data_IF_860197197366
#
_entry.id   IF_860197197366
#
_cell.length_a   1.000
_cell.length_b   1.000
_cell.length_c   1.000
_cell.angle_alpha   90.00
_cell.angle_beta   90.00
_cell.angle_gamma   90.00
#
_symmetry.space_group_name_H-M   'P 1'
#
loop_
_entity.id
_entity.type
_entity.pdbx_description
1 polymer ?
#
# COMPACT_ATOMS: atom_id res chain seq x y z
N UNK A 1 24.87 19.18 6.11
CA UNK A 1 23.81 19.29 5.44
C UNK A 1 22.97 17.85 6.40
N UNK A 2 22.28 17.53 7.34
CA UNK A 2 21.57 16.83 7.73
C UNK A 2 20.91 15.16 6.84
N UNK A 3 21.30 15.67 5.42
CA UNK A 3 20.31 15.24 4.66
C UNK A 3 19.29 15.86 4.05
N UNK A 4 18.55 14.79 3.52
CA UNK A 4 16.81 15.12 3.24
C UNK A 4 15.79 14.02 3.71
N UNK A 5 14.73 14.42 4.04
CA UNK A 5 13.86 13.74 4.70
C UNK A 5 12.89 13.05 3.80
N UNK A 6 12.25 12.42 3.44
CA UNK A 6 10.89 12.34 2.78
C UNK A 6 9.98 11.40 3.31
N UNK A 7 8.53 11.68 2.77
CA UNK A 7 7.23 10.52 3.83
C UNK A 7 7.22 9.60 2.70
N UNK A 8 7.60 8.50 2.90
CA UNK A 8 6.62 6.97 2.00
C UNK A 8 5.55 6.52 2.76
N UNK A 9 4.42 6.45 1.93
CA UNK A 9 2.83 5.80 2.78
C UNK A 9 2.87 4.24 2.49
N UNK A 10 3.83 3.76 3.21
CA UNK A 10 4.33 2.42 3.41
C UNK A 10 5.30 2.04 4.20
N UNK A 11 4.77 0.93 5.06
CA UNK A 11 5.61 0.38 6.13
C UNK A 11 7.10 -0.21 5.65
N UNK A 12 8.05 0.50 5.68
CA UNK A 12 8.94 0.25 5.26
C UNK A 12 9.83 -0.49 5.74
N UNK A 13 10.56 -1.70 4.98
CA UNK A 13 10.60 -1.71 3.94
C UNK A 13 10.01 -2.72 2.69
N UNK A 14 8.56 -2.23 2.93
CA UNK A 14 7.73 -3.04 2.42
C UNK A 14 6.86 -2.10 1.41
N UNK A 15 6.60 -2.36 0.08
CA UNK A 15 6.07 -1.80 -0.62
C UNK A 15 7.00 -0.40 -1.60
N UNK A 16 8.24 -0.74 -1.63
CA UNK A 16 8.81 0.74 -1.88
C UNK A 16 8.52 1.16 -3.89
N UNK A 17 8.70 2.19 -3.53
CA UNK A 17 8.32 2.52 -4.97
C UNK A 17 6.90 2.73 -5.25
N UNK A 18 5.93 2.29 -5.99
CA UNK A 18 4.65 3.00 -6.22
C UNK A 18 3.21 1.78 -5.82
N UNK A 19 2.28 2.31 -5.75
CA UNK A 19 1.03 1.74 -5.66
C UNK A 19 1.48 0.68 -4.35
N UNK A 20 2.16 1.68 -3.61
CA UNK A 20 1.92 0.56 -1.99
C UNK A 20 0.54 0.24 -1.46
N UNK A 21 -0.54 0.70 -1.40
CA UNK A 21 -1.60 0.15 -1.07
C UNK A 21 -2.33 -0.70 -1.81
N UNK A 22 -2.05 -0.90 -3.30
CA UNK A 22 -2.20 -2.33 -3.91
C UNK A 22 -1.32 -3.05 -3.31
N UNK A 23 -0.17 -2.84 -3.70
CA UNK A 23 0.29 -3.93 -3.44
C UNK A 23 0.67 -4.91 -1.56
N UNK A 24 0.32 -3.58 -0.78
CA UNK A 24 0.28 -4.70 0.51
C UNK A 24 -1.02 -5.51 0.90
N UNK A 25 -1.86 -5.09 -0.11
CA UNK A 25 -3.44 -6.26 -0.12
C UNK A 25 -2.60 -7.43 -1.00
N UNK A 26 -2.10 -7.15 -1.82
CA UNK A 26 -1.49 -8.58 -2.70
C UNK A 26 -0.78 -9.42 -1.87
N UNK A 27 0.22 -9.00 -1.37
CA UNK A 27 1.42 -9.37 -0.47
C UNK A 27 0.85 -9.39 0.99
N UNK A 28 -0.38 -9.55 1.39
CA UNK A 28 -0.44 -9.29 2.26
C UNK A 28 0.21 -9.16 3.89
N UNK A 29 1.43 -8.18 3.68
CA UNK A 29 2.31 -7.16 4.26
C UNK A 29 1.73 -6.25 5.70
N UNK A 30 2.30 -6.19 6.33
CA UNK A 30 2.56 -4.84 7.23
C UNK A 30 2.28 -3.76 6.41
N UNK A 31 1.26 -2.73 6.82
CA UNK A 31 0.71 -1.48 5.81
C UNK A 31 0.81 -0.35 7.65
N UNK A 32 1.44 0.89 6.46
CA UNK A 32 1.52 2.10 7.23
C UNK A 32 2.41 3.08 7.15
N UNK A 33 2.69 4.19 7.41
CA UNK A 33 3.59 5.33 6.89
C UNK A 33 5.18 5.50 7.52
N UNK A 34 5.89 6.33 6.44
CA UNK A 34 7.50 5.91 7.13
C UNK A 34 8.12 7.54 6.68
N UNK A 35 8.82 8.14 7.86
CA UNK A 35 9.50 9.04 7.30
C UNK A 35 11.20 8.35 7.25
N UNK A 36 12.07 8.59 6.02
CA UNK A 36 12.99 8.07 6.16
C UNK A 36 13.96 9.20 4.96
N UNK A 37 15.18 8.74 5.41
CA UNK A 37 16.08 9.96 4.70
C UNK A 37 16.22 9.11 3.28
N UNK A 38 16.31 10.57 2.48
CA UNK A 38 16.73 10.10 0.63
C UNK A 38 17.94 10.06 0.77
N UNK A 39 18.36 8.65 -0.32
CA UNK A 39 19.89 8.30 -0.57
C UNK A 39 19.23 8.58 -2.39
N UNK A 40 20.26 7.70 -3.25
CA UNK A 40 20.29 7.35 -4.38
C UNK A 40 19.60 6.30 -5.17
N UNK A 41 19.25 5.28 -4.31
CA UNK A 41 17.59 4.68 -4.22
C UNK A 41 16.50 5.08 -3.97
N UNK A 42 15.72 3.72 -4.12
CA UNK A 42 14.29 4.40 -4.73
C UNK A 42 13.69 4.13 -2.92
N UNK A 43 13.58 4.91 -2.21
CA UNK A 43 12.80 4.23 -0.64
C UNK A 43 13.43 3.38 0.43
N UNK A 44 14.67 3.53 0.30
CA UNK A 44 15.67 2.65 0.92
C UNK A 44 16.81 3.21 2.01
N UNK A 45 16.51 4.72 2.07
CA UNK A 45 17.57 5.08 3.50
C UNK A 45 17.13 5.44 4.35
N UNK A 46 17.72 4.84 5.66
CA UNK A 46 17.17 5.14 7.02
C UNK A 46 16.44 5.22 7.23
N UNK A 47 15.59 4.54 7.94
CA UNK A 47 13.85 5.19 8.75
C UNK A 47 14.24 6.36 9.63
N UNK A 48 13.69 7.36 9.99
CA UNK A 48 13.42 8.29 10.64
C UNK A 48 12.40 7.63 12.21
N UNK A 49 11.32 7.60 11.51
CA UNK A 49 9.91 6.79 12.49
C UNK A 49 8.87 6.27 11.43
N UNK A 50 8.48 5.30 12.00
CA UNK A 50 7.28 4.78 11.25
C UNK A 50 6.27 4.67 12.11
N UNK A 51 4.75 4.93 11.47
CA UNK A 51 3.64 4.42 12.33
C UNK A 51 2.81 3.05 11.29
N UNK A 52 2.58 2.33 12.09
CA UNK A 52 1.77 0.89 11.24
C UNK A 52 0.28 1.24 11.30
N UNK A 53 -0.15 1.02 10.40
CA UNK A 53 -1.84 1.11 10.25
C UNK A 53 -2.60 -0.23 9.84
N UNK A 54 -3.52 -0.26 10.78
CA UNK A 54 -4.01 -1.92 10.65
C UNK A 54 -5.14 -1.69 9.66
N UNK A 55 -5.45 -2.90 8.91
CA UNK A 55 -6.33 -2.96 7.71
C UNK A 55 -7.49 -4.47 7.75
N UNK A 56 -8.24 -4.51 7.28
CA UNK A 56 -9.02 -6.05 7.49
C UNK A 56 -9.68 -6.19 6.27
N UNK A 57 -10.84 -7.16 5.73
CA UNK A 57 -11.19 -7.51 4.43
C UNK A 57 -12.24 -6.67 3.91
N UNK A 58 -12.81 -5.21 5.40
CA UNK A 58 -13.56 -4.38 4.44
C UNK A 58 -12.90 -3.04 3.55
N UNK A 59 -11.48 -3.21 3.93
CA UNK A 59 -10.23 -2.27 3.05
C UNK A 59 -9.68 -2.40 1.98
N UNK A 60 -9.85 -1.39 1.12
CA UNK A 60 -9.47 -1.22 -0.29
C UNK A 60 -8.24 -0.65 -0.51
N UNK A 61 -7.67 -0.83 -1.87
CA UNK A 61 -6.71 0.17 -2.09
C UNK A 61 -7.15 1.32 -1.87
N UNK A 62 -8.19 2.19 -2.28
CA UNK A 62 -8.68 3.58 -1.82
C UNK A 62 -8.70 3.57 -0.84
N UNK A 63 -9.31 3.21 0.28
CA UNK A 63 -9.49 2.82 1.67
C UNK A 63 -7.85 2.75 2.66
N UNK A 64 -7.01 2.05 2.25
CA UNK A 64 -5.63 2.22 2.22
C UNK A 64 -4.89 3.40 1.99
N UNK A 65 -4.81 3.93 0.97
CA UNK A 65 -4.55 5.04 0.60
C UNK A 65 -5.29 6.29 1.19
N UNK A 66 -6.02 6.79 1.74
CA UNK A 66 -6.39 7.52 2.32
C UNK A 66 -6.31 7.18 3.88
N UNK A 67 -6.68 6.43 4.47
CA UNK A 67 -5.39 6.23 5.82
C UNK A 67 -3.91 6.15 5.93
N UNK A 68 -3.02 6.14 4.85
CA UNK A 68 -2.14 6.62 4.83
C UNK A 68 -1.46 7.93 4.29
N UNK A 69 -2.71 8.42 4.09
CA UNK A 69 -2.65 9.96 3.42
C UNK A 69 -2.93 10.86 4.58
N UNK A 70 -3.46 10.30 5.58
CA UNK A 70 -4.18 11.11 6.74
C UNK A 70 -2.95 10.82 8.24
N UNK A 71 -2.43 9.60 8.26
CA UNK A 71 -1.41 9.44 9.08
C UNK A 71 -0.27 10.05 8.99
N UNK A 72 0.62 9.93 7.00
CA UNK A 72 1.45 10.57 7.34
C UNK A 72 1.61 11.97 7.31
N UNK A 73 0.31 12.47 7.43
CA UNK A 73 0.41 14.46 7.73
C UNK A 73 0.90 14.45 9.38
N UNK A 74 0.09 13.44 10.05
CA UNK A 74 -0.02 13.47 11.51
C UNK A 74 1.56 13.07 11.81
N UNK A 75 1.99 11.99 11.31
CA UNK A 75 3.16 11.64 11.59
C UNK A 75 4.62 12.66 11.78
N UNK A 76 4.00 13.03 10.42
CA UNK A 76 5.00 14.20 9.77
C UNK A 76 5.21 15.54 10.88
N UNK A 77 3.78 16.14 11.33
CA UNK A 77 3.36 17.43 12.56
C UNK A 77 4.14 16.92 13.55
N UNK A 78 4.16 15.46 14.51
CA UNK A 78 4.45 14.93 15.71
C UNK A 78 5.93 14.58 15.43
N UNK A 79 6.82 14.66 14.38
CA UNK A 79 8.35 14.28 14.38
C UNK A 79 8.87 15.60 14.23
N UNK A 80 8.21 16.69 13.34
CA UNK A 80 8.87 17.84 12.96
C UNK A 80 9.74 18.52 14.09
N UNK A 81 9.52 18.90 15.40
CA UNK A 81 10.52 19.18 16.44
C UNK A 81 11.77 18.21 16.43
N UNK A 82 11.20 17.47 16.74
CA UNK A 82 12.18 16.15 16.60
C UNK A 82 13.78 16.75 15.58
N UNK A 83 12.91 16.14 14.16
CA UNK A 83 13.73 16.41 13.25
C UNK A 83 14.26 17.86 12.99
N UNK A 84 13.85 19.49 13.10
CA UNK A 84 14.45 20.31 13.66
C UNK A 84 15.27 20.70 14.48
N UNK A 85 15.70 20.34 15.82
CA UNK A 85 16.21 19.76 16.63
C UNK A 85 17.47 19.01 16.71
N UNK A 86 17.53 17.66 15.59
CA UNK A 86 18.62 17.02 14.99
C UNK A 86 18.47 16.03 16.12
N UNK A 87 17.23 15.49 16.91
CA UNK A 87 17.05 14.79 17.89
C UNK A 87 16.03 13.89 16.78
N UNK A 88 16.74 12.96 15.77
CA UNK A 88 16.47 12.10 14.80
C UNK A 88 17.16 10.38 15.21
N UNK A 89 16.24 9.50 15.02
CA UNK A 89 17.19 7.97 14.86
C UNK A 89 17.68 8.11 13.19
N UNK A 90 18.57 7.03 13.10
CA UNK A 90 18.63 6.49 11.68
C UNK A 90 18.46 4.81 12.09
N UNK A 91 17.21 4.43 11.50
CA UNK A 91 17.42 3.09 11.73
C UNK A 91 17.63 2.46 10.19
N UNK A 92 18.06 1.73 10.23
CA UNK A 92 18.83 0.87 8.46
C UNK A 92 17.37 0.28 8.20
N UNK A 93 16.77 0.21 7.64
CA UNK A 93 16.59 -0.72 6.65
C UNK A 93 16.37 -2.30 5.94
N UNK A 94 16.17 -3.33 6.58
CA UNK A 94 16.60 -4.84 5.99
C UNK A 94 15.68 -5.14 4.54
N UNK A 95 15.98 -4.72 3.68
CA UNK A 95 15.28 -4.79 2.36
C UNK A 95 15.45 -5.99 1.69
N UNK A 96 15.85 -6.79 2.83
CA UNK A 96 15.40 -8.34 2.26
C UNK A 96 14.51 -8.82 2.99
N UNK A 97 13.77 -8.09 3.48
CA UNK A 97 12.15 -8.53 4.31
C UNK A 97 11.05 -7.59 3.14
N UNK A 98 11.64 -6.87 2.40
CA UNK A 98 10.99 -5.93 1.77
C UNK A 98 10.02 -5.99 0.40
N UNK A 99 9.31 -5.27 -0.61
CA UNK A 99 9.22 -5.14 -1.79
C UNK A 99 9.61 -3.92 -2.85
N UNK A 100 9.94 -4.11 -4.02
CA UNK A 100 9.79 -2.81 -4.45
C UNK A 100 8.88 -3.31 -5.85
N UNK A 101 8.15 -1.55 -5.94
CA UNK A 101 7.51 -1.45 -7.48
C UNK A 101 7.67 -0.72 -8.36
N UNK A 102 7.75 -0.94 -9.66
CA UNK A 102 7.59 0.07 -10.66
C UNK A 102 5.76 0.37 -11.01
N UNK A 103 5.74 1.55 -10.86
CA UNK A 103 4.31 2.18 -11.80
C UNK A 103 3.34 1.39 -12.60
N UNK A 104 4.77 0.50 -13.93
CA UNK A 104 3.51 -0.03 -14.61
C UNK A 104 3.37 -1.35 -14.24
N UNK A 105 3.86 -1.87 -13.17
CA UNK A 105 3.53 -2.86 -12.65
C UNK A 105 2.47 -3.10 -12.53
N UNK A 106 1.55 -2.60 -11.80
CA UNK A 106 0.29 -2.39 -11.19
C UNK A 106 -1.20 -2.41 -12.33
N UNK A 107 -0.66 -2.73 -13.98
CA UNK A 107 -1.08 -3.07 -14.86
C UNK A 107 -1.37 -4.11 -15.15
N UNK A 108 -0.26 -4.99 -15.34
CA UNK A 108 -0.36 -6.06 -15.45
C UNK A 108 -1.32 -7.19 -14.52
N UNK A 109 -0.54 -6.47 -13.07
CA UNK A 109 -1.17 -7.18 -12.00
C UNK A 109 -2.55 -7.19 -11.93
N UNK A 110 -3.48 -6.02 -12.06
CA UNK A 110 -4.72 -5.89 -12.23
C UNK A 110 -5.63 -6.83 -13.63
N UNK A 111 -4.69 -7.71 -14.68
CA UNK A 111 -5.33 -8.48 -15.38
C UNK A 111 -5.64 -9.69 -14.57
N UNK A 112 -6.84 -9.96 -15.02
CA UNK A 112 -7.30 -11.22 -14.46
C UNK A 112 -7.26 -12.12 -15.41
N UNK A 113 -6.75 -13.68 -15.64
CA UNK A 113 -6.29 -14.78 -16.70
C UNK A 113 -7.56 -15.28 -16.08
N UNK A 114 -8.70 -15.80 -17.35
CA UNK A 114 -10.11 -16.18 -17.03
C UNK A 114 -9.01 -17.63 -16.72
N UNK A 115 -8.09 -18.61 -17.49
CA UNK A 115 -8.00 -19.85 -17.92
C UNK A 115 -7.07 -20.34 -16.46
N UNK A 116 -6.69 -19.00 -15.69
CA UNK A 116 -5.10 -19.34 -14.23
C UNK A 116 -6.01 -19.65 -13.17
N UNK A 117 -5.71 -20.79 -12.39
CA UNK A 117 -6.12 -20.87 -11.34
C UNK A 117 -5.44 -20.02 -10.12
N UNK A 118 -6.61 -19.21 -9.18
CA UNK A 118 -6.42 -18.74 -8.00
C UNK A 118 -7.44 -19.01 -6.85
N UNK A 119 -6.73 -18.99 -5.66
CA UNK A 119 -7.26 -19.14 -4.74
C UNK A 119 -8.15 -18.60 -4.20
N UNK A 120 -9.29 -18.51 -3.30
CA UNK A 120 -10.26 -17.60 -3.30
C UNK A 120 -9.63 -16.56 -2.73
N UNK A 121 -8.73 -16.26 -1.62
CA UNK A 121 -8.27 -15.28 -0.83
C UNK A 121 -7.40 -14.30 -2.06
N UNK A 122 -6.61 -14.76 -2.99
CA UNK A 122 -5.35 -14.33 -3.85
C UNK A 122 -6.85 -13.30 -4.60
N UNK A 123 -7.78 -13.91 -4.87
CA UNK A 123 -8.77 -13.44 -6.08
C UNK A 123 -9.59 -12.36 -5.78
N UNK A 124 -9.68 -12.12 -3.67
CA UNK A 124 -10.41 -11.71 -3.45
C UNK A 124 -9.36 -9.87 -3.08
N UNK A 125 -8.32 -10.34 -2.85
CA UNK A 125 -7.14 -9.37 -2.03
C UNK A 125 -7.10 -8.64 -3.62
N UNK A 126 -6.74 -9.57 -4.69
CA UNK A 126 -6.63 -8.77 -6.25
C UNK A 126 -7.98 -7.82 -6.49
N UNK A 127 -9.24 -7.96 -6.13
CA UNK A 127 -10.23 -7.38 -6.98
C UNK A 127 -10.55 -6.26 -5.57
N UNK A 128 -10.05 -6.06 -4.54
CA UNK A 128 -10.01 -5.26 -3.38
C UNK A 128 -9.18 -4.46 -3.57
N UNK A 129 -7.78 -4.57 -4.01
CA UNK A 129 -6.74 -3.71 -3.96
C UNK A 129 -6.77 -3.35 -5.21
N UNK A 130 -7.73 -3.35 -5.88
CA UNK A 130 -7.83 -2.45 -7.78
C UNK A 130 -9.06 -1.63 -7.18
N UNK A 131 -9.88 -1.45 -6.27
CA UNK A 131 -11.03 -1.18 -5.76
C UNK A 131 -10.77 0.24 -5.76
N UNK A 132 -10.95 1.25 -6.33
CA UNK A 132 -10.50 2.81 -6.23
C UNK A 132 -11.24 3.45 -7.24
N UNK A 133 -12.03 4.78 -6.56
CA UNK A 133 -12.70 5.36 -7.22
C UNK A 133 -12.15 6.44 -8.40
N UNK A 134 -12.65 6.21 -9.56
CA UNK A 134 -11.84 7.59 -10.71
C UNK A 134 -10.76 6.58 -11.14
N UNK A 135 -10.42 5.10 -10.85
CA UNK A 135 -9.34 4.74 -11.32
C UNK A 135 -10.04 3.45 -11.91
N UNK A 136 -9.52 2.81 -12.69
CA UNK A 136 -9.56 1.48 -13.56
C UNK A 136 -9.61 0.67 -12.35
N UNK A 137 -10.67 -0.91 -12.42
CA UNK A 137 -10.48 -1.91 -11.37
C UNK A 137 -9.83 -3.06 -12.41
N UNK A 138 -10.07 -3.98 -11.35
CA UNK A 138 -9.48 -5.30 -12.58
C UNK A 138 -9.74 -5.51 -13.52
N UNK A 139 -9.81 -6.35 -14.38
CA UNK A 139 -10.52 -6.43 -15.72
C UNK A 139 -9.68 -7.86 -16.25
N UNK A 140 -10.89 -8.39 -17.09
CA UNK A 140 -10.49 -9.62 -18.16
C UNK A 140 -11.21 -9.61 -19.19
N UNK A 141 -10.73 -10.33 -20.24
CA UNK A 141 -11.12 -10.68 -21.78
C UNK A 141 -11.88 -11.79 -22.33
N UNK A 142 -12.83 -11.43 -22.44
CA UNK A 142 -14.00 -12.85 -22.89
C UNK A 142 -14.32 -12.69 -24.37
N UNK A 143 -14.04 -13.21 -25.63
CA UNK A 143 -14.71 -13.55 -26.55
C UNK A 143 -14.36 -12.34 -27.60
N UNK A 144 -13.48 -10.98 -27.07
CA UNK A 144 -12.92 -10.15 -27.66
C UNK A 144 -13.58 -8.83 -26.91
N UNK A 145 -13.87 -8.77 -25.79
CA UNK A 145 -14.61 -7.73 -25.16
C UNK A 145 -13.69 -7.86 -23.79
N UNK A 146 -13.55 -6.57 -23.27
CA UNK A 146 -13.25 -6.42 -21.71
C UNK A 146 -13.91 -6.03 -20.27
N UNK A 147 -14.08 -6.84 -20.01
CA UNK A 147 -14.76 -6.39 -18.52
C UNK A 147 -14.16 -6.36 -17.12
N UNK A 148 -14.63 -5.32 -17.00
CA UNK A 148 -14.23 -4.68 -15.01
C UNK A 148 -14.77 -5.45 -14.13
N UNK A 149 -14.03 -5.67 -13.59
CA UNK A 149 -14.91 -5.99 -11.82
C UNK A 149 -14.60 -5.29 -10.35
N UNK A 150 -15.86 -5.08 -10.30
CA UNK A 150 -15.95 -4.09 -9.03
C UNK A 150 -16.52 -5.07 -8.05
N UNK A 151 -15.72 -5.59 -6.56
CA UNK A 151 -15.96 -5.93 -5.32
C UNK A 151 -16.25 -4.73 -4.36
N UNK A 152 -17.21 -5.49 -3.80
CA UNK A 152 -17.56 -4.62 -1.76
C UNK A 152 -17.66 -5.92 -0.97
N UNK A 153 -16.71 -5.85 -0.11
CA UNK A 153 -16.67 -6.77 0.92
C UNK A 153 -17.51 -6.34 2.34
N UNK A 154 -18.07 -6.81 3.15
CA UNK A 154 -18.66 -5.79 4.02
C UNK A 154 -18.79 -7.15 4.98
N UNK A 155 -18.37 -6.82 6.81
CA UNK A 155 -18.55 -7.82 7.52
C UNK A 155 -20.16 -8.23 7.95
N UNK A 156 -20.35 -9.19 7.89
CA UNK A 156 -21.96 -10.00 8.05
C UNK A 156 -21.78 -9.45 9.61
N UNK A 157 -22.92 -9.10 9.77
CA UNK A 157 -23.05 -9.21 11.18
C UNK A 157 -24.08 -10.31 11.56
N UNK A 158 -23.55 -10.30 13.04
CA UNK A 158 -23.98 -11.87 13.55
C UNK A 158 -25.80 -11.49 14.25
N UNK A 159 -25.95 -10.49 14.35
CA UNK A 159 -27.01 -10.58 14.74
C UNK A 159 -28.45 -9.77 13.61
N UNK A 160 -28.29 -10.72 12.58
CA UNK A 160 -29.57 -10.82 11.96
C UNK A 160 -29.75 -9.68 10.81
N UNK A 161 -29.40 -8.27 11.77
CA UNK A 161 -29.50 -7.26 10.17
C UNK A 161 -29.17 -6.89 9.55
N UNK A 162 -29.76 -6.64 8.16
CA UNK A 162 -29.44 -6.18 7.27
C UNK A 162 -28.75 -4.99 6.83
#
# INVERSE_FOLDING_TARGET
ANGFINTHPSFLPYNRGKHYNFWALIEQVPFGVSLHFITSGIDDGDIVVQQRIAYDWEDTGESLYNKASSSIVELFESTYPNIRNGNIQRIKQDLSKGSFHHSKEINNASNILLDNSYTARELLNLLRARTFTGHPACSFEDAGEVYEVHIKIRRKNTDGSL
#
